data_IF_311208581995
#
_entry.id   IF_311208581995
#
_cell.length_a   1.000
_cell.length_b   1.000
_cell.length_c   1.000
_cell.angle_alpha   90.00
_cell.angle_beta   90.00
_cell.angle_gamma   90.00
#
_symmetry.space_group_name_H-M   'P 1'
#
loop_
_entity.id
_entity.type
_entity.pdbx_description
1 polymer ?
#
# COMPACT_ATOMS: atom_id res chain seq x y z
N UNK A 1 -13.34 3.18 -11.61
CA UNK A 1 -14.55 2.20 -11.58
C UNK A 1 -14.09 1.71 -10.06
N UNK A 2 -15.03 1.56 -8.82
CA UNK A 2 -14.95 1.86 -7.86
C UNK A 2 -14.86 0.05 -7.46
N UNK A 3 -15.23 -0.98 -8.49
CA UNK A 3 -15.06 -2.20 -8.06
C UNK A 3 -13.89 -2.95 -8.51
N UNK A 4 -13.41 -1.94 -9.95
CA UNK A 4 -11.40 -2.62 -10.34
C UNK A 4 -11.07 -2.32 -8.87
N UNK A 5 -11.44 -1.16 -7.88
CA UNK A 5 -9.74 -0.85 -6.65
C UNK A 5 -10.45 -1.43 -5.70
N UNK A 6 -11.77 -2.04 -5.46
CA UNK A 6 -11.71 -3.07 -4.45
C UNK A 6 -11.14 -4.51 -4.87
N UNK A 7 -11.43 -5.01 -6.30
CA UNK A 7 -10.68 -6.06 -6.48
C UNK A 7 -8.99 -5.58 -6.33
N UNK A 8 -8.22 -4.81 -6.82
CA UNK A 8 -7.16 -4.57 -6.39
C UNK A 8 -6.53 -4.44 -5.21
N UNK A 9 -7.65 -3.63 -4.19
CA UNK A 9 -6.78 -3.77 -2.54
C UNK A 9 -6.94 -5.55 -2.21
N UNK A 10 -8.30 -6.21 -2.39
CA UNK A 10 -8.30 -7.47 -2.02
C UNK A 10 -7.01 -7.96 -2.65
N UNK A 11 -6.96 -8.21 -3.57
CA UNK A 11 -5.06 -9.16 -4.10
C UNK A 11 -4.30 -8.48 -3.57
N UNK A 12 -3.92 -7.30 -3.32
CA UNK A 12 -3.01 -6.73 -2.21
C UNK A 12 -3.16 -7.78 -1.41
N UNK A 13 -4.67 -7.18 -0.23
CA UNK A 13 -4.64 -8.01 0.76
C UNK A 13 -4.15 -9.58 1.37
N UNK A 14 -4.71 -10.52 -0.16
CA UNK A 14 -4.00 -12.01 -0.39
C UNK A 14 -2.68 -12.01 -0.51
N UNK A 15 -1.42 -10.64 -1.59
CA UNK A 15 -0.55 -11.13 -1.72
C UNK A 15 0.58 -11.25 -0.54
N UNK A 16 -0.40 -10.27 0.43
CA UNK A 16 0.37 -9.34 1.66
C UNK A 16 -0.01 -10.70 3.05
N UNK A 17 -1.43 -11.98 2.59
CA UNK A 17 -1.37 -12.82 3.55
C UNK A 17 -0.24 -14.01 3.04
N UNK A 18 -0.12 -14.07 1.56
CA UNK A 18 0.87 -15.01 1.52
C UNK A 18 2.45 -14.55 1.68
N UNK A 19 3.05 -13.43 1.58
CA UNK A 19 4.14 -13.17 1.88
C UNK A 19 4.66 -13.82 3.71
N UNK A 20 5.80 -13.98 3.45
CA UNK A 20 6.76 -15.14 5.22
C UNK A 20 6.59 -14.40 5.92
N UNK A 21 6.04 -14.66 7.38
CA UNK A 21 5.63 -13.94 8.79
C UNK A 21 6.59 -14.46 9.75
N UNK A 22 6.85 -13.69 10.19
CA UNK A 22 7.56 -14.15 11.47
C UNK A 22 6.36 -14.24 12.44
N UNK A 23 6.26 -15.16 12.96
CA UNK A 23 5.03 -16.06 13.56
C UNK A 23 5.09 -15.29 15.17
N UNK A 24 5.61 -14.64 15.47
CA UNK A 24 6.00 -14.31 16.89
C UNK A 24 4.83 -13.46 17.96
N UNK A 25 3.96 -13.19 17.03
CA UNK A 25 3.06 -12.36 17.62
C UNK A 25 1.40 -12.40 16.82
N UNK A 26 0.32 -12.40 18.17
CA UNK A 26 -0.50 -12.42 17.78
C UNK A 26 -1.13 -11.42 17.98
N UNK A 27 -0.61 -10.27 17.46
CA UNK A 27 -1.37 -8.43 16.90
C UNK A 27 -1.33 -8.73 15.10
N UNK A 28 -1.98 -8.23 14.26
CA UNK A 28 -1.89 -7.79 13.16
C UNK A 28 -0.38 -6.91 12.94
N UNK A 29 0.20 -6.93 11.42
CA UNK A 29 1.47 -6.67 11.40
C UNK A 29 0.99 -5.24 10.95
N UNK A 30 1.84 -4.24 10.95
CA UNK A 30 1.47 -3.05 10.61
C UNK A 30 0.76 -2.74 9.08
N UNK A 31 1.57 -3.89 8.07
CA UNK A 31 0.83 -4.00 6.37
C UNK A 31 -0.58 -4.24 6.74
N UNK A 32 -0.72 -5.76 7.12
CA UNK A 32 -1.54 -6.37 7.47
C UNK A 32 -3.03 -5.28 8.00
N UNK A 33 -2.86 -4.64 9.22
CA UNK A 33 -3.53 -3.15 9.56
C UNK A 33 -4.14 -2.12 8.45
N UNK A 34 -2.92 -1.83 8.14
CA UNK A 34 -3.05 -0.47 6.93
C UNK A 34 -4.20 -1.28 5.53
N UNK A 35 -4.04 -2.45 5.51
CA UNK A 35 -4.75 -3.05 4.11
C UNK A 35 -5.90 -3.65 4.35
N UNK A 36 -6.28 -4.02 5.74
CA UNK A 36 -7.54 -4.32 6.42
C UNK A 36 -8.36 -2.61 6.78
N UNK A 37 -7.95 -1.45 7.08
CA UNK A 37 -8.34 -0.31 6.78
C UNK A 37 -8.97 0.30 5.47
N UNK A 38 -8.14 0.42 4.22
CA UNK A 38 -8.08 0.43 3.32
C UNK A 38 -9.14 -0.09 2.50
N UNK A 39 -9.06 -1.14 2.78
CA UNK A 39 -10.34 -2.41 2.11
C UNK A 39 -11.56 -1.97 3.29
N UNK A 40 -11.80 -2.04 4.62
CA UNK A 40 -12.97 -1.34 5.22
C UNK A 40 -13.25 0.22 4.67
N UNK A 41 -12.73 0.93 4.38
CA UNK A 41 -12.56 2.48 3.81
C UNK A 41 -13.76 2.56 2.99
N UNK A 42 -13.35 1.55 1.82
CA UNK A 42 -14.15 1.27 0.37
C UNK A 42 -15.32 0.94 0.46
N UNK A 43 -15.10 -0.22 1.69
CA UNK A 43 -16.78 -1.28 1.79
C UNK A 43 -18.10 0.13 2.69
N UNK A 44 -17.05 0.78 3.37
CA UNK A 44 -18.25 1.75 3.79
C UNK A 44 -18.05 3.00 3.40
N UNK A 45 -17.60 3.52 1.70
CA UNK A 45 -17.94 4.27 1.37
C UNK A 45 -19.16 4.87 0.94
N UNK A 46 -20.25 5.90 1.51
CA UNK A 46 -21.45 6.32 0.84
C UNK A 46 -21.29 6.95 -0.91
N UNK A 47 -21.93 5.90 -1.92
CA UNK A 47 -21.22 6.30 -3.23
C UNK A 47 -22.10 7.81 -3.36
N UNK A 48 -23.49 8.09 -2.39
CA UNK A 48 -23.80 9.68 -2.22
C UNK A 48 -23.20 10.78 -1.80
N UNK A 49 -22.31 10.11 -1.36
CA UNK A 49 -21.57 11.12 -0.50
C UNK A 49 -20.77 11.55 -1.27
N UNK A 50 -19.73 10.84 -1.99
CA UNK A 50 -18.74 10.40 -2.56
C UNK A 50 -18.90 11.36 -3.85
N UNK A 51 -20.45 11.05 -4.63
CA UNK A 51 -20.76 11.75 -5.74
C UNK A 51 -20.98 13.17 -5.75
N UNK A 52 -21.53 13.70 -4.26
CA UNK A 52 -22.09 14.70 -4.04
C UNK A 52 -20.86 16.09 -4.25
N UNK A 53 -21.36 16.87 -4.46
CA UNK A 53 -20.27 18.36 -4.91
C UNK A 53 -20.74 19.08 -4.35
N UNK A 54 -19.18 20.16 -3.47
CA UNK A 54 -19.57 21.67 -3.58
C UNK A 54 -19.99 22.50 -4.48
N UNK A 55 -21.68 23.11 -4.36
CA UNK A 55 -22.05 23.95 -5.02
C UNK A 55 -21.07 25.58 -5.88
N UNK A 56 -20.06 25.97 -5.40
CA UNK A 56 -19.39 26.41 -5.07
C UNK A 56 -17.78 26.25 -6.00
N UNK A 57 -16.84 25.08 -5.95
CA UNK A 57 -16.04 24.84 -5.95
C UNK A 57 -16.29 23.36 -7.32
N UNK A 58 -17.65 23.25 -7.31
CA UNK A 58 -17.85 21.78 -8.56
C UNK A 58 -16.96 20.90 -7.63
N UNK A 59 -15.92 20.40 -6.64
CA UNK A 59 -15.51 19.50 -6.37
C UNK A 59 -16.40 18.70 -5.14
N UNK A 60 -15.53 17.20 -5.39
CA UNK A 60 -16.25 16.19 -4.35
C UNK A 60 -15.30 16.10 -3.39
N UNK A 61 -15.08 16.95 -2.42
CA UNK A 61 -14.54 16.73 -1.25
C UNK A 61 -14.52 15.26 -0.15
N UNK A 62 -15.64 14.48 -0.77
CA UNK A 62 -15.37 13.57 -0.11
C UNK A 62 -14.80 12.32 -0.39
N UNK A 63 -14.75 12.20 -2.42
CA UNK A 63 -13.87 11.71 -3.01
C UNK A 63 -12.27 11.95 -2.94
N UNK A 64 -12.28 13.02 -3.34
CA UNK A 64 -10.54 13.47 -2.76
C UNK A 64 -10.60 13.48 -1.25
N UNK A 65 -10.77 13.14 -0.25
CA UNK A 65 -10.44 12.28 1.14
C UNK A 65 -10.50 10.99 0.94
N UNK A 66 -10.88 10.43 0.18
CA UNK A 66 -10.85 8.63 0.27
C UNK A 66 -9.52 8.72 -0.55
N UNK A 67 -9.80 9.26 -1.90
CA UNK A 67 -8.48 9.10 -2.96
C UNK A 67 -7.03 9.79 -1.78
N UNK A 68 -7.25 10.16 -1.27
CA UNK A 68 -5.70 10.73 -0.50
C UNK A 68 -5.74 9.78 0.53
N UNK A 69 -6.72 9.45 1.12
CA UNK A 69 -6.29 7.90 2.16
C UNK A 69 -6.08 7.09 1.66
N UNK A 70 -6.24 6.56 0.38
CA UNK A 70 -5.93 5.15 -0.34
C UNK A 70 -4.53 5.57 -0.69
N UNK A 71 -4.33 6.36 -1.44
CA UNK A 71 -2.88 7.08 -1.87
C UNK A 71 -1.41 6.96 -0.94
N UNK A 72 -1.47 7.81 0.45
CA UNK A 72 -1.28 7.71 1.52
C UNK A 72 -1.34 6.40 2.17
N UNK A 73 -2.13 5.43 2.20
CA UNK A 73 -2.21 4.08 2.75
C UNK A 73 -1.23 2.95 1.78
N UNK A 74 -1.21 2.91 0.39
CA UNK A 74 -0.16 2.48 -0.30
C UNK A 74 0.48 2.72 -0.56
N UNK A 75 1.11 3.58 -0.02
CA UNK A 75 2.76 4.43 -0.20
C UNK A 75 3.03 3.91 1.00
N UNK A 76 2.72 3.83 1.90
CA UNK A 76 3.05 3.44 3.57
C UNK A 76 3.29 1.72 2.89
N UNK A 77 1.98 0.89 2.61
CA UNK A 77 2.26 -0.24 2.40
C UNK A 77 3.49 -0.78 1.48
N UNK A 78 4.00 0.21 0.71
CA UNK A 78 5.17 -0.10 -0.47
C UNK A 78 6.50 0.23 0.13
N UNK A 79 6.40 0.94 1.52
CA UNK A 79 7.56 1.27 2.12
C UNK A 79 7.74 0.30 3.37
N UNK A 80 7.00 -0.21 4.04
CA UNK A 80 6.50 -1.65 4.91
C UNK A 80 7.31 -2.87 3.98
N UNK A 81 6.59 -3.07 3.19
CA UNK A 81 7.06 -4.18 2.13
C UNK A 81 8.44 -4.28 1.53
N UNK A 82 8.69 -2.77 0.65
CA UNK A 82 10.42 -2.66 0.54
C UNK A 82 11.01 -3.25 2.03
N UNK A 83 10.92 -2.38 2.92
CA UNK A 83 11.54 -2.71 4.62
C UNK A 83 11.69 -3.97 4.93
N UNK A 84 10.97 -4.66 4.70
CA UNK A 84 10.51 -6.08 5.26
C UNK A 84 11.21 -7.11 4.86
N UNK A 85 10.63 -6.96 3.30
CA UNK A 85 11.21 -7.93 2.38
C UNK A 85 12.59 -7.80 1.08
N UNK A 86 12.54 -6.49 1.19
CA UNK A 86 13.45 -6.15 -0.06
C UNK A 86 15.11 -5.53 0.62
N UNK A 87 14.88 -4.79 1.86
CA UNK A 87 16.32 -4.14 2.13
C UNK A 87 17.36 -5.09 2.05
N UNK A 88 17.32 -6.14 2.51
CA UNK A 88 18.52 -7.38 2.26
C UNK A 88 18.91 -7.57 0.58
N UNK A 89 17.62 -7.31 -0.41
CA UNK A 89 17.97 -7.17 -1.04
C UNK A 89 18.76 -5.91 -2.43
N UNK A 90 18.36 -4.78 -1.93
CA UNK A 90 18.89 -3.68 -2.53
C UNK A 90 20.13 -3.24 -2.05
N UNK A 91 20.73 -3.97 -1.10
CA UNK A 91 22.38 -3.99 -1.00
C UNK A 91 22.93 -4.60 -1.78
N UNK A 92 22.69 -5.91 -2.61
CA UNK A 92 23.38 -6.37 -3.59
C UNK A 92 23.30 -6.06 -4.75
N UNK A 93 22.77 -5.00 -5.48
CA UNK A 93 22.23 -4.54 -6.58
C UNK A 93 24.02 -3.57 -6.45
N UNK A 94 23.70 -3.03 -5.54
CA UNK A 94 25.05 -1.60 -5.90
C UNK A 94 26.68 -2.28 -5.73
N UNK A 95 26.48 -3.47 -5.36
CA UNK A 95 27.84 -4.36 -5.55
C UNK A 95 28.18 -4.40 -6.72
N UNK A 96 28.66 -3.14 -7.27
CA UNK A 96 29.37 -3.68 -9.09
C UNK A 96 30.67 -4.63 -9.22
N UNK A 97 30.76 -5.47 -10.04
CA UNK A 97 31.95 -6.20 -9.82
C UNK A 97 33.41 -5.24 -9.30
N UNK A 98 33.88 -5.80 -8.08
CA UNK A 98 35.07 -5.69 -7.30
C UNK A 98 36.16 -6.08 -7.72
N UNK A 99 36.06 -6.72 -9.02
CA UNK A 99 37.33 -7.70 -10.23
C UNK A 99 38.47 -6.71 -10.65
N UNK A 100 38.26 -5.04 -10.51
CA UNK A 100 39.07 -4.48 -11.22
C UNK A 100 40.37 -3.36 -10.48
N UNK A 101 40.22 -3.88 -9.24
CA UNK A 101 41.63 -3.79 -7.87
C UNK A 101 42.18 -4.08 -8.06
N UNK A 102 42.90 -4.78 -9.19
CA UNK A 102 43.66 -6.12 -8.71
C UNK A 102 44.14 -6.72 -10.25
N UNK A 103 44.61 -5.18 -10.80
CA UNK A 103 45.64 -6.00 -12.26
C UNK A 103 46.90 -5.13 -12.27
N UNK A 104 47.82 -6.09 -11.74
CA UNK A 104 49.48 -5.33 -11.47
C UNK A 104 49.19 -4.84 -12.96
#
# INVERSE_FOLDING_TARGET
>A
NPRSVIFQLLTIEAQLSALPREETSAALDPAQRITTRLCTDIRLADMMQLADFTKKTRVRVNLERLLKQLDEGVHQLSDIVAHTYFSHSLAQRISGPQWLEGIP
#
